data_IF_508412162000
#
_entry.id   IF_508412162000
#
_cell.length_a   1.000
_cell.length_b   1.000
_cell.length_c   1.000
_cell.angle_alpha   90.00
_cell.angle_beta   90.00
_cell.angle_gamma   90.00
#
_symmetry.space_group_name_H-M   'P 1'
#
loop_
_entity.id
_entity.type
_entity.pdbx_description
1 polymer ?
#
# COMPACT_ATOMS: atom_id res chain seq x y z
N UNK A 1 -43.33 2.00 51.32
CA UNK A 1 -42.88 1.47 50.78
C UNK A 1 -43.01 1.05 49.37
N UNK A 2 -42.71 1.43 48.03
CA UNK A 2 -43.30 1.05 46.93
C UNK A 2 -42.07 0.45 46.31
N UNK A 3 -41.94 -0.84 46.46
CA UNK A 3 -40.99 -1.73 45.66
C UNK A 3 -41.25 -1.57 43.73
N UNK A 4 -39.88 -0.50 43.34
CA UNK A 4 -40.10 -0.42 41.38
C UNK A 4 -39.77 -1.77 41.42
N UNK A 5 -41.02 -2.66 41.06
CA UNK A 5 -40.68 -3.84 40.00
C UNK A 5 -39.44 -3.69 38.68
N UNK A 6 -38.57 -4.58 38.82
CA UNK A 6 -37.51 -4.55 37.83
C UNK A 6 -38.26 -5.59 36.44
N UNK A 7 -38.65 -4.36 35.51
CA UNK A 7 -38.83 -5.01 34.50
C UNK A 7 -37.85 -5.58 33.43
N UNK A 8 -37.38 -6.88 33.53
CA UNK A 8 -37.09 -7.86 32.23
C UNK A 8 -37.25 -7.37 31.50
N UNK A 9 -36.37 -7.79 30.63
CA UNK A 9 -36.45 -8.14 29.09
C UNK A 9 -37.54 -9.59 28.66
N UNK A 10 -38.46 -8.97 27.58
CA UNK A 10 -39.12 -10.31 27.43
C UNK A 10 -37.70 -10.87 25.77
N UNK A 11 -38.17 -12.06 26.23
CA UNK A 11 -36.99 -13.37 24.59
C UNK A 11 -37.67 -12.48 23.47
N UNK A 12 -38.76 -12.38 22.97
CA UNK A 12 -38.93 -11.39 22.06
C UNK A 12 -38.44 -10.24 21.59
N UNK A 13 -38.01 -9.43 22.34
CA UNK A 13 -37.98 -8.09 22.78
C UNK A 13 -36.05 -7.96 22.28
N UNK A 14 -35.22 -9.33 22.86
CA UNK A 14 -33.80 -9.86 22.44
C UNK A 14 -33.91 -9.68 21.06
N UNK A 15 -34.94 -10.81 20.48
CA UNK A 15 -35.01 -11.58 19.32
C UNK A 15 -35.25 -10.56 17.81
N UNK A 16 -35.69 -9.26 18.28
CA UNK A 16 -36.22 -8.25 17.56
C UNK A 16 -34.75 -7.26 17.35
N UNK A 17 -34.14 -7.03 18.63
CA UNK A 17 -33.43 -6.28 18.65
C UNK A 17 -32.14 -7.13 17.75
N UNK A 18 -31.88 -8.55 17.96
CA UNK A 18 -30.88 -9.19 16.92
C UNK A 18 -31.72 -9.23 15.33
N UNK A 19 -32.53 -9.36 15.33
CA UNK A 19 -32.74 -9.11 13.79
C UNK A 19 -32.61 -7.73 13.25
N UNK A 20 -32.94 -6.54 13.87
CA UNK A 20 -33.06 -5.46 13.36
C UNK A 20 -31.52 -4.76 13.31
N UNK A 21 -30.42 -5.43 14.21
CA UNK A 21 -29.36 -5.60 14.48
C UNK A 21 -28.23 -6.08 12.94
N UNK A 22 -28.90 -7.24 12.51
CA UNK A 22 -28.61 -8.15 11.69
C UNK A 22 -29.10 -7.48 10.04
N UNK A 23 -30.11 -6.68 10.15
CA UNK A 23 -30.49 -5.98 9.11
C UNK A 23 -29.78 -4.92 8.61
N UNK A 24 -29.39 -4.16 9.77
CA UNK A 24 -29.10 -3.06 9.28
C UNK A 24 -27.06 -3.01 9.30
N UNK A 25 -26.46 -4.27 9.64
CA UNK A 25 -24.92 -5.00 9.41
C UNK A 25 -25.30 -5.19 7.60
N UNK A 26 -26.10 -5.84 7.87
CA UNK A 26 -26.26 -6.64 5.94
C UNK A 26 -26.22 -5.62 5.20
N UNK A 27 -27.01 -4.02 5.34
CA UNK A 27 -26.73 -3.05 4.11
C UNK A 27 -25.49 -2.04 4.25
N UNK A 28 -24.48 -2.08 5.60
CA UNK A 28 -23.84 -0.96 6.22
C UNK A 28 -22.49 -2.18 5.73
N UNK A 29 -22.31 -3.38 6.04
CA UNK A 29 -21.06 -4.41 5.60
C UNK A 29 -20.09 -4.17 4.02
N UNK A 30 -21.16 -4.13 3.01
CA UNK A 30 -20.92 -3.85 1.91
C UNK A 30 -20.15 -2.59 1.65
N UNK A 31 -20.35 -1.64 1.96
CA UNK A 31 -20.19 -0.02 1.44
C UNK A 31 -18.64 0.10 2.27
N UNK A 32 -18.44 -0.64 3.80
CA UNK A 32 -17.23 -1.04 4.21
C UNK A 32 -15.88 -1.02 3.58
N UNK A 33 -15.82 -2.36 2.73
CA UNK A 33 -15.26 -2.55 1.70
C UNK A 33 -14.53 -2.35 0.51
N UNK A 34 -15.09 -1.77 -0.43
CA UNK A 34 -15.16 -1.03 -1.52
C UNK A 34 -14.39 0.61 -0.98
N UNK A 35 -14.80 0.81 0.01
CA UNK A 35 -13.95 2.09 0.47
C UNK A 35 -12.16 2.07 1.16
N UNK A 36 -12.29 0.40 1.63
CA UNK A 36 -11.04 -0.02 2.32
C UNK A 36 -9.92 -0.45 0.85
N UNK A 37 -10.58 -0.98 -0.22
CA UNK A 37 -9.80 -0.52 -1.22
C UNK A 37 -9.25 0.03 -1.95
N UNK A 38 -10.00 1.47 -2.36
CA UNK A 38 -9.57 2.43 -2.48
C UNK A 38 -8.62 3.41 -1.75
N UNK A 39 -8.31 3.21 -0.11
CA UNK A 39 -7.65 3.62 0.38
C UNK A 39 -6.25 3.03 0.31
N UNK A 40 -6.06 1.68 0.00
CA UNK A 40 -5.36 0.98 -0.27
C UNK A 40 -4.55 1.27 -1.07
N UNK A 41 -5.42 1.77 -2.89
CA UNK A 41 -5.18 2.28 -4.34
C UNK A 41 -4.14 3.63 -3.46
N UNK A 42 -5.00 4.26 -2.95
CA UNK A 42 -4.20 6.10 -2.85
C UNK A 42 -2.93 5.27 -1.64
N UNK A 43 -2.82 4.83 -1.47
CA UNK A 43 -1.99 4.49 -0.49
C UNK A 43 -0.51 3.58 -0.88
N UNK A 44 -0.43 3.14 -2.29
CA UNK A 44 0.26 2.13 -3.09
C UNK A 44 0.52 3.34 -3.50
N UNK A 45 -0.15 4.53 -4.15
CA UNK A 45 0.20 5.69 -5.14
C UNK A 45 0.92 6.65 -4.31
N UNK A 46 0.66 6.94 -3.07
CA UNK A 46 1.40 7.77 -2.52
C UNK A 46 2.92 7.22 -2.00
N UNK A 47 2.94 5.55 -1.67
CA UNK A 47 4.34 5.16 -1.38
C UNK A 47 5.07 4.88 -2.81
N UNK A 48 4.52 5.04 -4.15
CA UNK A 48 5.59 5.14 -5.39
C UNK A 48 5.68 6.51 -5.64
N UNK A 49 5.30 7.62 -4.90
CA UNK A 49 5.60 9.13 -5.02
C UNK A 49 6.99 9.19 -4.11
N UNK A 50 6.64 8.48 -2.75
CA UNK A 50 7.68 8.36 -2.18
C UNK A 50 8.90 7.84 -2.41
N UNK A 51 8.54 6.62 -3.11
CA UNK A 51 10.09 5.75 -3.63
C UNK A 51 10.94 6.48 -4.96
N UNK A 52 9.61 7.47 -5.48
CA UNK A 52 10.27 8.44 -6.54
C UNK A 52 10.66 9.24 -6.14
N UNK A 53 10.92 10.45 -4.98
CA UNK A 53 11.96 11.06 -4.47
C UNK A 53 12.64 10.70 -3.94
N UNK A 54 13.05 9.70 -3.19
CA UNK A 54 14.02 8.83 -2.50
C UNK A 54 14.44 8.43 -4.05
N UNK A 55 14.64 7.83 -4.81
CA UNK A 55 15.13 7.28 -5.91
C UNK A 55 15.93 8.73 -6.61
N UNK A 56 15.37 9.56 -6.95
CA UNK A 56 16.25 11.38 -7.17
C UNK A 56 16.86 11.53 -6.25
N UNK A 57 16.52 11.47 -4.92
CA UNK A 57 17.75 11.72 -3.81
C UNK A 57 19.04 10.89 -3.75
N UNK A 58 18.59 9.59 -4.39
CA UNK A 58 20.29 8.87 -4.50
C UNK A 58 20.84 9.48 -5.62
N UNK A 59 19.80 9.64 -7.11
CA UNK A 59 20.30 9.86 -8.39
C UNK A 59 21.38 11.27 -7.94
N UNK A 60 20.48 12.41 -7.39
CA UNK A 60 21.80 13.49 -7.28
C UNK A 60 22.49 13.08 -6.05
N UNK A 61 22.75 12.42 -5.94
CA UNK A 61 24.37 11.91 -4.66
C UNK A 61 24.80 11.23 -5.69
N UNK A 62 24.80 10.26 -6.15
CA UNK A 62 25.37 9.43 -7.24
C UNK A 62 25.93 9.74 -8.81
N UNK A 63 25.08 10.24 -9.40
CA UNK A 63 24.82 10.88 -10.48
C UNK A 63 23.64 9.96 -11.26
N UNK A 64 23.47 8.60 -11.01
CA UNK A 64 22.70 8.01 -11.79
C UNK A 64 21.41 7.19 -10.93
N UNK A 65 20.45 6.42 -11.22
CA UNK A 65 19.67 5.90 -10.67
C UNK A 65 20.26 4.10 -10.58
N UNK A 66 19.78 3.73 -9.06
CA UNK A 66 19.83 2.05 -9.07
C UNK A 66 19.92 1.45 -10.10
N UNK A 67 20.50 0.58 -10.45
CA UNK A 67 20.43 -0.74 -11.86
C UNK A 67 19.18 -1.78 -11.04
N UNK A 68 18.37 -2.31 -12.85
CA UNK A 68 17.50 -3.00 -12.00
C UNK A 68 17.70 -4.33 -10.88
N UNK A 69 18.89 -4.41 -10.90
CA UNK A 69 19.75 -5.72 -10.33
C UNK A 69 19.93 -4.73 -8.53
N UNK A 70 20.27 -3.84 -8.89
CA UNK A 70 20.27 -3.29 -7.28
C UNK A 70 19.06 -3.55 -6.86
N UNK A 71 17.86 -2.51 -7.42
CA UNK A 71 16.63 -2.50 -6.77
C UNK A 71 16.41 -1.34 -5.93
N UNK A 72 15.55 -1.31 -5.16
CA UNK A 72 15.01 0.02 -4.58
C UNK A 72 15.34 -0.33 -2.73
N UNK A 73 16.51 -1.86 -2.75
CA UNK A 73 17.20 -1.89 -1.58
C UNK A 73 18.58 -0.42 -1.64
N UNK A 74 19.02 -0.56 -2.97
CA UNK A 74 19.69 0.62 -3.08
C UNK A 74 19.28 2.09 -2.03
N UNK A 75 18.01 1.84 -1.96
CA UNK A 75 17.77 2.91 -1.07
C UNK A 75 18.03 3.06 0.47
N UNK A 76 18.02 1.70 1.03
CA UNK A 76 17.98 1.47 2.46
C UNK A 76 20.00 1.22 2.65
N UNK A 77 19.95 0.41 1.77
CA UNK A 77 21.73 -0.03 1.83
C UNK A 77 22.64 0.15 0.77
N UNK A 78 23.88 1.00 0.60
CA UNK A 78 24.77 0.74 0.11
C UNK A 78 24.83 -0.12 -0.92
N UNK A 79 24.73 0.00 -2.01
CA UNK A 79 24.57 -1.02 -3.27
C UNK A 79 26.10 -1.85 -2.97
N UNK A 80 26.22 -3.08 -3.00
CA UNK A 80 27.83 -3.79 -3.32
C UNK A 80 28.19 -4.60 -4.89
N UNK A 81 26.61 -4.57 -5.72
CA UNK A 81 26.67 -4.59 -6.86
C UNK A 81 27.17 -3.79 -7.93
N UNK A 82 28.04 -3.68 -8.77
CA UNK A 82 28.23 -2.89 -10.02
C UNK A 82 27.21 -2.49 -10.56
N UNK A 83 26.82 -1.35 -11.01
CA UNK A 83 28.18 -0.37 -10.70
C UNK A 83 27.44 0.59 -8.93
N UNK A 84 28.99 0.39 -8.14
CA UNK A 84 28.76 0.63 -7.00
C UNK A 84 29.44 2.25 -6.87
N UNK A 85 28.04 2.70 -6.04
CA UNK A 85 28.03 4.32 -6.10
C UNK A 85 29.48 4.48 -5.14
N UNK A 86 29.67 5.78 -5.51
CA UNK A 86 30.98 6.53 -4.57
C UNK A 86 30.46 7.19 -3.52
N UNK A 87 29.61 8.26 -4.29
CA UNK A 87 28.67 9.17 -3.15
C UNK A 87 27.42 8.89 -2.74
N UNK A 88 27.36 7.77 -2.04
CA UNK A 88 26.38 6.79 -1.37
C UNK A 88 26.26 7.52 -0.22
N UNK A 89 25.26 8.90 0.32
CA UNK A 89 24.70 9.37 1.63
C UNK A 89 23.66 9.27 2.13
N UNK A 90 22.89 7.76 1.57
CA UNK A 90 21.60 7.11 2.24
C UNK A 90 21.77 6.80 3.88
N UNK A 91 20.75 6.25 4.52
CA UNK A 91 19.34 6.07 3.59
C UNK A 91 18.78 7.24 3.19
N UNK A 92 18.02 6.81 2.05
CA UNK A 92 17.00 7.89 1.49
C UNK A 92 15.60 7.58 1.90
N UNK A 93 15.53 6.74 2.41
CA UNK A 93 14.10 6.02 3.19
C UNK A 93 14.56 6.31 4.69
N UNK A 94 12.67 6.63 5.11
CA UNK A 94 12.55 6.94 6.72
C UNK A 94 12.65 5.73 7.16
N UNK A 95 12.32 4.32 6.92
CA UNK A 95 13.23 3.06 7.32
C UNK A 95 13.94 2.54 6.63
N UNK A 96 14.77 1.53 7.65
CA UNK A 96 15.95 0.99 6.88
C UNK A 96 15.24 -0.11 6.26
N UNK A 97 14.01 -0.79 5.69
CA UNK A 97 13.41 -1.71 5.13
C UNK A 97 12.35 -0.98 3.63
N UNK A 98 12.45 -1.95 2.46
CA UNK A 98 11.82 -1.34 1.95
C UNK A 98 10.50 -1.97 2.22
N UNK A 99 9.40 -1.72 2.22
CA UNK A 99 7.86 -1.77 2.23
C UNK A 99 7.52 -2.22 1.34
N UNK A 100 6.51 -3.35 1.87
CA UNK A 100 5.36 -4.09 0.16
C UNK A 100 4.53 -3.23 0.49
N UNK A 101 3.46 -3.11 -1.20
CA UNK A 101 2.35 -2.94 -1.29
C UNK A 101 1.34 -2.89 -0.06
N UNK A 102 0.06 -2.21 -0.08
CA UNK A 102 -1.18 -2.62 0.58
C UNK A 102 -1.37 -3.96 0.42
N UNK A 103 -1.37 -4.82 -0.20
CA UNK A 103 -1.86 -6.35 -0.63
C UNK A 103 -0.76 -7.09 -0.20
N UNK A 104 0.49 -6.49 0.21
CA UNK A 104 1.57 -7.46 0.60
C UNK A 104 2.28 -8.53 -0.48
N UNK A 105 2.28 -7.63 -1.48
CA UNK A 105 3.30 -7.62 -2.43
C UNK A 105 4.86 -6.77 -2.61
N UNK A 106 5.87 -7.38 -3.01
CA UNK A 106 6.83 -6.38 -3.83
C UNK A 106 6.43 -5.08 -4.53
N UNK A 107 7.19 -4.67 -4.63
CA UNK A 107 7.00 -3.38 -5.79
C UNK A 107 8.13 -3.99 -6.68
N UNK A 108 7.72 -3.55 -7.83
CA UNK A 108 8.86 -4.06 -9.41
C UNK A 108 8.97 -2.82 -9.54
N UNK A 109 10.37 -2.86 -9.54
CA UNK A 109 11.68 -1.50 -10.25
C UNK A 109 12.12 -1.98 -11.58
N UNK A 110 11.85 -1.25 -12.79
CA UNK A 110 13.08 -1.26 -13.48
C UNK A 110 14.17 0.06 -13.73
N UNK A 111 15.19 -0.03 -14.06
CA UNK A 111 16.14 1.25 -14.58
C UNK A 111 17.16 0.50 -15.52
N UNK A 112 17.01 1.29 -16.84
CA UNK A 112 16.55 2.23 -17.36
C UNK A 112 14.89 1.63 -17.69
N UNK A 113 14.18 2.59 -17.40
CA UNK A 113 12.62 2.00 -17.80
C UNK A 113 11.85 1.17 -18.76
N UNK A 114 10.81 0.60 -19.24
CA UNK A 114 10.33 0.77 -20.56
C UNK A 114 9.46 1.98 -21.03
N UNK A 115 9.04 2.58 -20.17
CA UNK A 115 7.66 3.63 -20.32
C UNK A 115 8.49 4.91 -19.83
N UNK A 116 8.97 4.87 -19.01
CA UNK A 116 10.10 6.17 -18.53
C UNK A 116 11.23 5.95 -18.56
N UNK A 117 12.20 7.50 -19.15
CA UNK A 117 13.48 7.13 -19.85
C UNK A 117 14.41 6.75 -18.65
N UNK A 118 13.87 7.13 -16.87
CA UNK A 118 14.48 6.95 -15.62
C UNK A 118 14.45 5.34 -15.05
N UNK A 119 13.44 5.71 -14.95
CA UNK A 119 13.13 3.85 -14.06
C UNK A 119 11.37 4.01 -14.79
N UNK A 120 11.08 2.44 -14.19
CA UNK A 120 9.65 2.05 -14.23
C UNK A 120 9.15 1.37 -12.78
N UNK A 121 8.11 2.04 -12.04
CA UNK A 121 8.14 1.64 -10.89
C UNK A 121 6.73 1.54 -10.44
N UNK A 122 6.18 0.17 -9.73
CA UNK A 122 4.95 -0.54 -10.08
C UNK A 122 4.45 -1.55 -9.31
N UNK A 123 2.95 -1.29 -8.63
CA UNK A 123 2.16 -2.35 -7.99
C UNK A 123 1.60 -3.09 -8.82
N UNK A 124 1.30 -4.05 -8.88
CA UNK A 124 0.39 -5.05 -9.36
C UNK A 124 -1.58 -5.17 -8.84
N UNK A 125 -1.13 -4.60 -7.64
CA UNK A 125 -3.01 -4.51 -7.43
C UNK A 125 -2.92 -5.42 -6.23
N UNK A 126 -3.81 -5.90 -6.10
CA UNK A 126 -4.97 -6.89 -5.21
C UNK A 126 -4.48 -7.73 -5.54
N UNK A 127 -4.43 -8.26 -7.02
CA UNK A 127 -4.47 -9.79 -7.38
C UNK A 127 -2.94 -9.89 -7.80
N UNK A 128 -1.74 -8.91 -7.78
CA UNK A 128 -0.48 -9.19 -8.01
C UNK A 128 0.24 -10.22 -9.04
N UNK A 129 -1.07 -9.35 -10.46
CA UNK A 129 -0.65 -9.66 -11.87
C UNK A 129 -0.76 -8.55 -12.55
N UNK A 130 0.47 -8.50 -13.52
CA UNK A 130 -0.08 -7.28 -15.03
C UNK A 130 -1.30 -7.58 -15.48
N UNK A 131 -1.87 -6.01 -15.50
CA UNK A 131 -3.27 -5.35 -15.95
C UNK A 131 -4.28 -5.77 -15.14
N UNK A 132 -5.29 -5.71 -14.61
CA UNK A 132 -6.37 -5.49 -14.39
C UNK A 132 -7.20 -4.32 -14.38
N UNK A 133 -8.43 -4.27 -13.74
CA UNK A 133 -9.09 -2.95 -13.33
C UNK A 133 -9.58 -2.65 -11.84
N UNK A 134 -9.84 -1.27 -11.48
CA UNK A 134 -9.96 -1.11 -10.75
C UNK A 134 -9.09 -1.49 -9.27
N UNK A 135 -9.01 -2.21 -8.36
CA UNK A 135 -8.19 -2.87 -7.23
C UNK A 135 -7.27 -3.32 -7.83
N UNK A 136 -7.65 -4.29 -8.53
CA UNK A 136 -6.71 -5.21 -9.18
C UNK A 136 -5.68 -4.53 -10.94
N UNK A 137 -5.89 -3.19 -10.96
CA UNK A 137 -5.48 -2.32 -11.78
C UNK A 137 -3.64 -2.37 -11.50
N UNK A 138 -2.81 -2.74 -12.03
CA UNK A 138 -1.43 -1.84 -11.84
C UNK A 138 -1.10 -0.54 -11.79
N UNK A 139 -1.08 -0.07 -10.68
CA UNK A 139 -0.69 1.56 -9.94
C UNK A 139 0.93 1.91 -10.75
N UNK A 140 1.55 2.77 -11.02
CA UNK A 140 2.48 3.04 -11.75
C UNK A 140 2.85 4.74 -11.97
N UNK A 141 4.31 4.89 -11.68
CA UNK A 141 4.85 6.18 -12.15
C UNK A 141 4.42 6.50 -12.71
N UNK A 142 3.88 6.25 -14.42
CA UNK A 142 3.91 6.60 -15.21
C UNK A 142 2.65 6.69 -16.06
#
# INVERSE_FOLDING_TARGET
>A
MMQKGKGGFTLIEMLVVIVIIGVLAAIVAPRFFGKTDEAKVAAAKAQIEDFSMALQSYQLDTGDFPSTQQGLEALVKKPSTAPVPENWHGPYMSKNVIPKDPWNHPYVYTSPGKHSPDFDLLSYGKDGKAGGTGENADITNY
#
